data_IF_821910436788
#
_entry.id   IF_821910436788
#
_cell.length_a   1.000
_cell.length_b   1.000
_cell.length_c   1.000
_cell.angle_alpha   90.00
_cell.angle_beta   90.00
_cell.angle_gamma   90.00
#
_symmetry.space_group_name_H-M   'P 1'
#
loop_
_entity.id
_entity.type
_entity.pdbx_description
1 polymer ?
#
# COMPACT_ATOMS: atom_id res chain seq x y z
N UNK A 1 -21.67 -30.41 22.15
CA UNK A 1 -20.67 -30.96 21.36
C UNK A 1 -19.97 -29.80 20.50
N UNK A 2 -20.96 -29.90 19.43
CA UNK A 2 -20.93 -29.39 18.05
C UNK A 2 -20.44 -28.16 18.25
N UNK A 3 -21.44 -27.28 19.01
CA UNK A 3 -21.16 -25.54 18.91
C UNK A 3 -19.88 -24.78 19.60
N UNK A 4 -19.28 -26.20 20.45
CA UNK A 4 -18.53 -25.75 21.56
C UNK A 4 -16.86 -26.26 20.13
N UNK A 5 -16.75 -26.66 19.51
CA UNK A 5 -15.72 -27.27 18.14
C UNK A 5 -15.98 -25.95 17.35
N UNK A 6 -16.89 -25.65 16.60
CA UNK A 6 -17.58 -23.91 16.12
C UNK A 6 -16.52 -22.44 16.72
N UNK A 7 -16.93 -22.66 17.71
CA UNK A 7 -16.38 -21.43 18.81
C UNK A 7 -14.83 -21.65 18.77
N UNK A 8 -14.23 -22.94 19.29
CA UNK A 8 -13.01 -23.28 18.95
C UNK A 8 -12.09 -22.76 18.06
N UNK A 9 -13.25 -23.06 16.50
CA UNK A 9 -12.40 -22.55 15.04
C UNK A 9 -12.37 -21.31 14.91
N UNK A 10 -13.75 -20.91 15.14
CA UNK A 10 -13.98 -19.36 14.66
C UNK A 10 -13.01 -18.82 15.73
N UNK A 11 -12.44 -18.99 16.99
CA UNK A 11 -11.41 -18.29 17.72
C UNK A 11 -9.95 -18.39 17.00
N UNK A 12 -9.81 -19.76 16.61
CA UNK A 12 -8.34 -19.91 16.12
C UNK A 12 -7.93 -19.73 14.93
N UNK A 13 -9.15 -19.07 13.99
CA UNK A 13 -9.03 -18.61 12.93
C UNK A 13 -8.82 -16.72 12.57
N UNK A 14 -9.18 -16.46 14.18
CA UNK A 14 -9.32 -14.97 14.15
C UNK A 14 -8.07 -14.79 14.83
N UNK A 15 -7.10 -15.67 15.31
CA UNK A 15 -5.65 -15.53 15.63
C UNK A 15 -4.80 -14.99 14.64
N UNK A 16 -5.45 -15.81 13.55
CA UNK A 16 -4.53 -16.00 12.19
C UNK A 16 -4.75 -14.54 11.62
N UNK A 17 -5.33 -13.51 11.79
CA UNK A 17 -6.36 -12.36 11.25
C UNK A 17 -5.28 -11.11 11.65
N UNK A 18 -3.62 -10.62 12.68
CA UNK A 18 -3.62 -10.08 12.85
C UNK A 18 -1.62 -9.73 12.19
N UNK A 19 -0.99 -10.73 11.44
CA UNK A 19 0.16 -10.43 11.16
C UNK A 19 0.13 -9.62 10.59
N UNK A 20 0.50 -7.96 10.52
CA UNK A 20 1.01 -7.14 9.49
C UNK A 20 3.06 -7.41 7.96
N UNK A 21 2.13 -7.08 7.12
CA UNK A 21 3.01 -7.36 6.02
C UNK A 21 4.83 -7.14 7.09
N UNK A 22 5.48 -8.42 6.60
CA UNK A 22 6.69 -8.37 6.88
C UNK A 22 7.68 -7.23 5.82
N UNK A 23 8.51 -6.26 6.24
CA UNK A 23 9.08 -5.97 5.11
C UNK A 23 10.55 -5.36 5.77
N UNK A 24 11.33 -6.15 4.62
CA UNK A 24 13.01 -6.00 5.67
C UNK A 24 13.69 -5.90 4.30
N UNK A 25 14.96 -6.26 4.55
CA UNK A 25 16.00 -6.52 3.08
C UNK A 25 17.15 -7.20 4.09
N UNK A 26 18.13 -7.60 2.82
CA UNK A 26 19.32 -8.01 3.62
C UNK A 26 20.28 -7.23 2.32
N UNK A 27 21.58 -7.94 2.46
CA UNK A 27 22.58 -7.87 1.01
C UNK A 27 22.32 -7.88 -0.35
N UNK A 28 20.93 -8.35 -0.75
CA UNK A 28 20.63 -8.67 -1.92
C UNK A 28 19.84 -8.24 -2.36
N UNK A 29 18.50 -8.02 -1.77
CA UNK A 29 17.23 -7.64 -2.15
C UNK A 29 16.09 -6.82 -0.76
N UNK A 30 15.40 -6.69 -0.67
CA UNK A 30 14.26 -5.89 0.01
C UNK A 30 13.46 -7.43 -0.09
N UNK A 31 12.60 -8.02 1.42
CA UNK A 31 12.32 -9.09 1.52
C UNK A 31 10.98 -8.70 1.96
N UNK A 32 9.62 -9.15 0.89
CA UNK A 32 8.62 -9.01 1.26
C UNK A 32 7.61 -10.22 2.20
N UNK A 33 7.43 -10.45 3.05
CA UNK A 33 6.50 -12.05 3.70
C UNK A 33 7.48 -13.19 3.19
N UNK A 34 8.82 -12.70 3.48
CA UNK A 34 10.02 -13.57 3.39
C UNK A 34 10.41 -14.24 2.06
N UNK A 35 10.08 -13.21 1.00
CA UNK A 35 10.46 -13.48 -0.34
C UNK A 35 10.87 -12.36 -0.68
N UNK A 36 12.59 -12.72 -0.87
CA UNK A 36 13.07 -11.90 -1.87
C UNK A 36 12.32 -11.21 -3.36
N UNK A 37 12.95 -9.79 -3.21
CA UNK A 37 12.20 -8.90 -4.97
C UNK A 37 12.79 -8.22 -5.17
N UNK A 38 12.84 -8.03 -6.25
CA UNK A 38 13.46 -7.13 -7.37
C UNK A 38 12.34 -6.20 -7.46
N UNK A 39 12.15 -4.77 -7.18
CA UNK A 39 10.94 -4.16 -7.35
C UNK A 39 11.25 -3.00 -8.77
N UNK A 40 10.43 -3.27 -9.47
CA UNK A 40 10.30 -1.85 -10.70
C UNK A 40 9.37 -1.44 -10.13
N UNK A 41 9.97 -0.33 -9.98
CA UNK A 41 9.13 1.59 -9.16
C UNK A 41 9.09 2.44 -10.69
N UNK A 42 7.71 3.14 -10.76
CA UNK A 42 7.82 4.04 -11.48
C UNK A 42 7.23 5.60 -10.50
N UNK A 43 7.36 6.41 -10.87
CA UNK A 43 6.69 7.88 -10.24
C UNK A 43 5.19 8.18 -10.81
N UNK A 44 4.55 8.56 -10.23
CA UNK A 44 2.70 9.24 -9.95
C UNK A 44 3.16 10.17 -9.48
N UNK A 45 2.76 11.50 -9.49
CA UNK A 45 2.42 12.51 -8.52
C UNK A 45 0.84 12.68 -8.53
N UNK A 46 0.15 12.14 -7.13
CA UNK A 46 -1.27 12.71 -7.63
C UNK A 46 -1.79 13.57 -8.34
N UNK A 47 -1.08 15.35 -7.65
CA UNK A 47 -1.79 15.87 -7.76
C UNK A 47 -1.66 16.93 -9.04
N UNK A 48 -0.60 16.02 -9.86
CA UNK A 48 -0.62 15.89 -11.83
C UNK A 48 -1.40 15.52 -12.71
N UNK A 49 -2.76 14.47 -12.00
CA UNK A 49 -3.32 14.05 -12.45
C UNK A 49 -4.57 14.28 -11.81
N UNK A 50 -5.85 13.94 -12.17
CA UNK A 50 -7.45 14.21 -11.69
C UNK A 50 -7.82 12.63 -10.69
N UNK A 51 -8.52 12.99 -9.67
CA UNK A 51 -8.60 11.62 -9.24
C UNK A 51 -9.08 10.45 -9.87
N UNK A 52 -10.27 11.17 -11.05
CA UNK A 52 -10.89 10.23 -11.72
C UNK A 52 -10.01 9.57 -12.79
N UNK A 53 -8.56 9.93 -13.18
CA UNK A 53 -7.68 9.35 -13.96
C UNK A 53 -6.62 8.35 -12.88
N UNK A 54 -6.85 8.65 -11.87
CA UNK A 54 -5.72 7.59 -11.07
C UNK A 54 -6.10 6.15 -11.42
N UNK A 55 -6.93 5.61 -11.37
CA UNK A 55 -7.40 4.05 -11.56
C UNK A 55 -6.77 3.39 -12.80
N UNK A 56 -6.69 4.48 -14.12
CA UNK A 56 -6.34 4.46 -15.28
C UNK A 56 -4.64 3.70 -15.19
N UNK A 57 -3.87 4.77 -14.23
CA UNK A 57 -2.68 5.43 -14.30
C UNK A 57 -2.17 3.97 -13.95
N UNK A 58 -2.45 4.06 -12.35
CA UNK A 58 -2.19 2.94 -11.62
C UNK A 58 -2.26 1.52 -12.70
N UNK A 59 -3.16 1.53 -13.32
CA UNK A 59 -3.70 0.26 -14.62
C UNK A 59 -2.95 -0.20 -15.47
N UNK A 60 -2.12 1.11 -16.16
CA UNK A 60 -0.77 1.34 -16.62
C UNK A 60 -0.21 0.84 -16.45
N UNK A 61 0.32 1.52 -15.44
CA UNK A 61 1.80 1.01 -14.58
C UNK A 61 1.85 -0.57 -14.47
N UNK A 62 0.67 -1.42 -14.27
CA UNK A 62 0.64 -2.68 -13.99
C UNK A 62 0.96 -2.78 -14.69
N UNK A 63 0.26 -3.03 -16.17
CA UNK A 63 -0.07 -3.70 -16.87
C UNK A 63 1.44 -3.26 -17.74
N UNK A 64 1.96 -2.26 -17.43
CA UNK A 64 3.48 -1.95 -17.90
C UNK A 64 4.75 -2.69 -16.97
N UNK A 65 4.26 -3.57 -16.39
CA UNK A 65 5.25 -4.47 -15.12
C UNK A 65 5.69 -4.10 -14.25
N UNK A 66 5.11 -2.78 -13.40
CA UNK A 66 5.67 -2.03 -12.41
C UNK A 66 4.97 -2.94 -11.33
N UNK A 67 5.26 -3.35 -10.40
CA UNK A 67 5.55 -3.03 -8.77
C UNK A 67 5.01 -2.46 -7.64
N UNK A 68 5.91 -1.20 -7.78
CA UNK A 68 5.77 -0.27 -6.97
C UNK A 68 5.53 0.87 -7.52
N UNK A 69 4.56 2.15 -7.25
CA UNK A 69 4.04 3.55 -7.75
C UNK A 69 4.84 4.18 -6.25
N UNK A 70 5.46 5.23 -6.93
CA UNK A 70 6.03 6.09 -6.01
C UNK A 70 5.36 7.65 -6.07
N UNK A 71 5.73 8.08 -4.81
CA UNK A 71 4.82 9.66 -5.05
C UNK A 71 5.58 10.26 -3.76
N UNK A 72 5.72 11.53 -4.47
CA UNK A 72 6.26 12.68 -3.01
C UNK A 72 4.69 13.61 -2.78
N UNK A 73 5.07 13.98 -0.74
CA UNK A 73 3.66 14.35 -0.86
C UNK A 73 4.21 16.42 -1.22
N UNK A 74 3.29 16.59 -1.75
CA UNK A 74 3.55 18.09 -2.15
C UNK A 74 3.06 18.87 -1.03
N UNK A 75 4.16 19.40 -0.12
CA UNK A 75 3.68 19.72 1.05
C UNK A 75 2.72 21.42 1.26
N UNK A 76 2.78 22.12 0.31
CA UNK A 76 3.10 23.65 0.05
C UNK A 76 1.27 23.21 -0.42
N UNK A 77 0.69 22.24 -0.75
CA UNK A 77 -0.99 22.34 -1.41
C UNK A 77 -1.65 21.39 -0.47
N UNK A 78 -0.89 21.04 0.59
CA UNK A 78 -1.67 20.32 1.75
C UNK A 78 -1.86 21.50 2.65
N UNK A 79 -0.61 22.47 2.89
CA UNK A 79 -0.50 23.89 3.92
C UNK A 79 -0.15 25.13 3.19
N UNK A 80 -0.75 25.34 2.44
CA UNK A 80 -0.76 26.75 1.49
C UNK A 80 -0.63 27.98 2.49
N UNK A 81 -0.85 28.00 3.74
CA UNK A 81 -0.94 29.17 5.01
C UNK A 81 -0.79 28.21 5.85
N UNK A 82 0.59 28.21 6.46
CA UNK A 82 0.81 28.39 7.97
C UNK A 82 -0.12 27.89 8.88
N UNK A 83 -0.25 26.16 9.29
CA UNK A 83 -1.26 25.57 9.62
C UNK A 83 -2.47 25.56 9.60
N UNK A 84 -2.82 25.88 8.25
CA UNK A 84 -4.07 25.36 7.36
C UNK A 84 -3.62 24.62 6.56
N UNK A 85 -4.93 23.15 6.88
CA UNK A 85 -4.64 22.11 5.85
C UNK A 85 -5.64 22.31 5.27
N UNK A 86 -5.26 21.97 3.62
CA UNK A 86 -6.43 21.90 2.45
C UNK A 86 -6.94 20.81 2.34
N UNK A 87 -7.85 20.28 2.01
CA UNK A 87 -8.76 19.24 1.73
C UNK A 87 -8.46 19.63 -0.05
N UNK A 88 -7.36 18.65 -0.58
CA UNK A 88 -7.01 18.26 -2.07
C UNK A 88 -8.24 17.31 -2.66
N UNK A 89 -9.45 17.64 -2.97
CA UNK A 89 -9.90 16.58 -3.47
C UNK A 89 -10.63 17.04 -5.34
#
# INVERSE_FOLDING_TARGET
MKRLLIHWLLTAAMVTAVLGVNVTYDHRAVVIDGKRRVLVSGSIHYPRSTPDMWPGLIQKSKDGGLDVIETYVFWNLHEPVRNQKSCMT
#
